data_IF_907770010610
#
_entry.id   IF_907770010610
#
_cell.length_a   1.000
_cell.length_b   1.000
_cell.length_c   1.000
_cell.angle_alpha   90.00
_cell.angle_beta   90.00
_cell.angle_gamma   90.00
#
_symmetry.space_group_name_H-M   'P 1'
#
loop_
_entity.id
_entity.type
_entity.pdbx_description
1 polymer ?
#
# COMPACT_ATOMS: atom_id res chain seq x y z
N UNK A 1 17.66 -9.38 25.44
CA UNK A 1 17.73 -8.11 25.12
C UNK A 1 16.62 -8.29 23.50
N UNK A 2 15.69 -8.04 24.11
CA UNK A 2 14.84 -8.55 23.16
C UNK A 2 15.28 -7.59 21.66
N UNK A 3 15.74 -7.70 20.41
CA UNK A 3 15.75 -7.29 18.98
C UNK A 3 13.97 -6.65 18.56
N UNK A 4 14.07 -5.37 18.85
CA UNK A 4 12.95 -5.35 17.94
C UNK A 4 12.23 -5.33 16.67
N UNK A 5 11.77 -6.23 16.60
CA UNK A 5 11.29 -6.32 15.08
C UNK A 5 10.90 -5.30 14.27
N UNK A 6 11.45 -5.86 13.12
CA UNK A 6 10.97 -3.97 12.56
C UNK A 6 9.27 -4.13 12.07
N UNK A 7 9.01 -2.66 11.92
CA UNK A 7 7.64 -2.45 11.82
C UNK A 7 6.74 -3.66 10.85
N UNK A 8 6.73 -4.20 10.21
CA UNK A 8 6.25 -5.08 9.29
C UNK A 8 6.20 -6.25 9.63
N UNK A 9 7.49 -6.99 9.34
CA UNK A 9 7.74 -8.33 10.41
C UNK A 9 6.01 -8.67 11.40
N UNK A 10 5.75 -7.97 11.94
CA UNK A 10 4.80 -8.11 13.08
C UNK A 10 3.30 -7.50 12.13
N UNK A 11 3.54 -6.40 11.10
CA UNK A 11 2.55 -6.71 10.01
C UNK A 11 1.81 -8.08 9.65
N UNK A 12 2.85 -8.16 8.92
CA UNK A 12 2.84 -9.81 8.44
C UNK A 12 2.21 -11.05 9.01
N UNK A 13 2.85 -11.38 10.26
CA UNK A 13 2.60 -12.21 10.91
C UNK A 13 1.13 -12.01 11.73
N UNK A 14 0.27 -10.98 11.52
CA UNK A 14 -1.01 -10.22 12.24
C UNK A 14 -1.28 -10.49 11.51
N UNK A 15 -1.70 -10.68 10.02
CA UNK A 15 -2.60 -10.63 9.11
C UNK A 15 -3.06 -12.45 9.28
N UNK A 16 -2.13 -12.67 9.22
CA UNK A 16 -2.22 -14.50 9.03
C UNK A 16 -2.74 -14.91 10.73
N UNK A 17 -2.58 -14.64 11.84
CA UNK A 17 -3.26 -14.67 12.94
C UNK A 17 -4.72 -14.40 13.54
N UNK A 18 -5.15 -13.31 12.12
CA UNK A 18 -6.72 -12.71 12.67
C UNK A 18 -7.94 -13.72 11.83
N UNK A 19 -7.57 -13.96 11.47
CA UNK A 19 -8.18 -15.08 10.36
C UNK A 19 -8.65 -16.48 11.29
N UNK A 20 -7.84 -16.63 12.56
CA UNK A 20 -8.29 -17.63 14.07
C UNK A 20 -8.77 -17.29 15.10
N UNK A 21 -9.22 -16.22 15.06
CA UNK A 21 -9.85 -15.22 15.97
C UNK A 21 -11.31 -14.80 15.68
N UNK A 22 -11.83 -14.70 14.68
CA UNK A 22 -13.33 -14.37 14.54
C UNK A 22 -14.31 -15.64 14.64
N UNK A 23 -13.55 -16.66 14.47
CA UNK A 23 -14.53 -17.88 14.71
C UNK A 23 -14.82 -18.33 16.42
N UNK A 24 -14.59 -17.40 17.08
CA UNK A 24 -15.26 -18.03 18.54
C UNK A 24 -15.55 -16.75 19.88
N UNK A 25 -16.44 -15.62 19.07
CA UNK A 25 -17.48 -14.55 20.20
C UNK A 25 -18.77 -14.98 19.42
N UNK A 26 -19.17 -15.62 19.39
CA UNK A 26 -21.11 -16.06 19.83
C UNK A 26 -21.59 -16.04 21.11
N UNK A 27 -22.26 -15.43 22.26
CA UNK A 27 -22.99 -15.63 22.97
C UNK A 27 -22.14 -15.27 24.38
N UNK A 28 -21.98 -14.59 25.30
CA UNK A 28 -22.96 -14.45 26.74
C UNK A 28 -23.00 -13.17 26.46
N UNK A 29 -24.42 -12.60 26.88
CA UNK A 29 -25.19 -11.50 27.61
C UNK A 29 -25.13 -11.47 29.30
N UNK A 30 -24.94 -10.61 29.94
CA UNK A 30 -24.98 -10.40 31.39
C UNK A 30 -25.14 -9.31 31.83
N UNK A 31 -26.46 -8.98 32.94
CA UNK A 31 -27.26 -7.77 33.28
C UNK A 31 -26.23 -6.89 33.77
N UNK A 32 -26.46 -5.62 33.95
CA UNK A 32 -26.17 -4.67 34.32
C UNK A 32 -26.74 -4.22 36.01
N UNK A 33 -26.11 -4.12 37.31
CA UNK A 33 -26.92 -3.32 38.49
C UNK A 33 -25.56 -2.55 38.84
N UNK A 34 -25.89 -1.53 39.08
CA UNK A 34 -25.24 -0.14 39.63
C UNK A 34 -24.90 -0.04 41.26
N UNK A 35 -23.96 1.11 41.03
CA UNK A 35 -23.77 1.85 42.74
C UNK A 35 -23.21 2.59 42.53
N UNK A 36 -23.43 3.91 43.27
CA UNK A 36 -23.33 5.04 43.70
C UNK A 36 -22.35 6.09 44.37
N UNK A 37 -22.53 6.97 44.01
CA UNK A 37 -21.41 8.59 43.92
C UNK A 37 -20.79 8.00 45.65
N UNK A 38 -20.06 9.48 45.21
CA UNK A 38 -19.24 10.06 46.59
C UNK A 38 -18.51 11.21 46.39
N UNK A 39 -18.69 12.13 46.55
CA UNK A 39 -17.51 13.38 46.01
C UNK A 39 -16.38 13.46 47.45
N UNK A 40 -15.64 14.12 46.79
CA UNK A 40 -15.45 15.16 47.79
C UNK A 40 -14.51 16.35 47.24
N UNK A 41 -14.40 17.40 47.40
CA UNK A 41 -13.72 18.59 46.56
C UNK A 41 -12.51 19.07 47.42
N UNK A 42 -11.58 19.38 47.10
CA UNK A 42 -10.62 20.77 46.86
C UNK A 42 -9.62 21.15 46.34
N UNK A 43 -9.59 21.98 45.97
CA UNK A 43 -8.81 23.49 46.08
C UNK A 43 -7.53 23.65 45.78
N UNK A 44 -6.94 24.08 44.53
CA UNK A 44 -6.72 25.51 44.53
C UNK A 44 -4.86 25.19 43.92
N UNK A 45 -4.44 26.12 43.11
CA UNK A 45 -2.81 26.57 42.87
C UNK A 45 -2.94 26.91 41.06
N UNK A 46 -3.03 28.63 41.66
CA UNK A 46 -2.33 29.32 40.31
C UNK A 46 -0.53 29.34 40.55
N UNK A 47 -0.18 29.14 39.19
CA UNK A 47 0.99 29.88 38.95
C UNK A 47 1.33 30.02 37.52
N UNK A 48 1.55 31.24 37.03
CA UNK A 48 2.35 31.60 35.74
C UNK A 48 2.22 31.05 34.91
N UNK A 49 1.86 31.74 33.23
CA UNK A 49 2.51 31.57 32.48
C UNK A 49 3.53 31.73 31.97
N UNK A 50 4.22 31.20 31.21
CA UNK A 50 5.42 31.00 30.28
C UNK A 50 5.36 31.99 29.11
N UNK A 51 6.28 32.52 28.59
CA UNK A 51 5.96 33.10 27.24
C UNK A 51 5.99 32.76 26.17
N UNK A 52 5.44 33.00 24.92
CA UNK A 52 5.57 32.64 23.89
C UNK A 52 7.17 31.96 23.50
N UNK A 53 7.47 30.98 22.94
CA UNK A 53 8.06 30.04 22.55
C UNK A 53 7.89 30.13 20.83
N UNK A 54 8.84 30.22 20.56
CA UNK A 54 9.61 30.22 19.45
C UNK A 54 8.58 29.07 18.16
N UNK A 55 8.18 29.41 16.81
CA UNK A 55 7.08 28.54 15.82
C UNK A 55 7.55 27.19 15.87
N UNK A 56 6.99 26.26 16.32
CA UNK A 56 6.77 24.97 15.94
C UNK A 56 7.07 24.31 14.88
N UNK A 57 7.64 23.50 14.45
CA UNK A 57 8.32 22.86 12.93
C UNK A 57 6.60 22.00 13.13
N UNK A 58 6.01 22.25 11.44
CA UNK A 58 4.87 21.73 11.42
C UNK A 58 5.42 20.14 11.18
N UNK A 59 4.37 19.32 12.04
CA UNK A 59 4.52 17.56 12.21
C UNK A 59 4.95 16.96 10.55
N UNK A 60 4.74 17.77 9.95
CA UNK A 60 5.14 17.14 8.57
C UNK A 60 6.95 17.16 8.11
N UNK A 61 7.27 18.35 9.15
CA UNK A 61 8.65 18.66 8.98
C UNK A 61 9.73 17.26 9.41
N UNK A 62 9.23 16.74 10.61
CA UNK A 62 9.14 15.75 11.75
C UNK A 62 9.68 13.93 10.73
N UNK A 63 8.52 14.24 9.58
CA UNK A 63 8.14 13.06 9.26
C UNK A 63 8.17 12.79 7.44
N UNK A 64 9.76 12.93 7.06
CA UNK A 64 10.19 12.96 5.89
C UNK A 64 9.24 12.06 4.93
N UNK A 65 8.97 12.50 3.96
CA UNK A 65 8.51 11.29 2.82
C UNK A 65 9.00 12.16 1.26
N UNK A 66 9.84 11.33 0.43
CA UNK A 66 10.00 11.35 -0.62
C UNK A 66 9.71 10.66 -1.51
N UNK A 67 8.69 10.55 -2.97
CA UNK A 67 7.87 9.73 -3.77
C UNK A 67 8.91 10.37 -5.13
N UNK A 68 9.30 9.59 -5.73
CA UNK A 68 9.59 9.53 -6.92
C UNK A 68 9.34 8.69 -8.00
N UNK A 69 9.48 8.88 -9.13
CA UNK A 69 8.84 7.96 -10.42
C UNK A 69 9.45 8.72 -11.69
N UNK A 70 9.53 7.54 -12.39
CA UNK A 70 9.97 7.38 -13.89
C UNK A 70 8.88 7.11 -14.84
N UNK A 71 8.66 8.32 -15.57
CA UNK A 71 6.97 7.91 -16.00
C UNK A 71 7.34 8.83 -17.48
N UNK A 72 8.51 9.75 -17.84
CA UNK A 72 8.51 10.73 -19.07
C UNK A 72 9.14 10.12 -19.85
N UNK A 73 8.73 10.04 -21.21
CA UNK A 73 10.02 9.40 -22.08
C UNK A 73 11.68 9.80 -21.61
N UNK A 74 12.16 11.30 -21.16
CA UNK A 74 13.40 11.41 -20.70
C UNK A 74 13.74 10.47 -19.76
N UNK A 75 12.88 10.57 -18.85
CA UNK A 75 12.75 9.79 -18.21
C UNK A 75 13.53 8.32 -18.07
N UNK A 76 13.02 7.46 -19.07
CA UNK A 76 13.17 6.42 -19.50
C UNK A 76 14.62 6.74 -20.21
N UNK A 77 15.13 7.48 -21.17
CA UNK A 77 15.80 7.74 -21.66
C UNK A 77 17.40 7.75 -21.35
N UNK A 78 17.31 8.42 -20.28
CA UNK A 78 18.32 8.68 -18.90
C UNK A 78 18.94 7.55 -18.55
N UNK A 79 18.11 6.79 -18.15
CA UNK A 79 18.40 4.97 -17.87
C UNK A 79 19.76 4.28 -18.20
N UNK A 80 20.11 3.59 -17.57
CA UNK A 80 21.43 2.35 -18.14
C UNK A 80 20.44 1.23 -18.63
N UNK A 81 20.11 1.28 -20.14
CA UNK A 81 19.92 -0.31 -20.47
C UNK A 81 20.87 -1.00 -21.37
N UNK A 82 20.36 -2.54 -21.14
CA UNK A 82 20.82 -3.31 -21.35
C UNK A 82 20.02 -4.42 -22.25
N UNK A 83 19.86 -4.25 -23.35
CA UNK A 83 19.13 -4.84 -24.81
C UNK A 83 17.61 -4.32 -24.48
N UNK A 84 17.35 -2.92 -23.25
CA UNK A 84 15.73 -2.37 -23.68
C UNK A 84 15.77 -1.31 -24.61
N UNK A 85 14.60 -0.81 -24.60
CA UNK A 85 14.54 0.48 -25.58
C UNK A 85 13.40 1.45 -24.94
N UNK A 86 13.12 2.70 -24.70
CA UNK A 86 12.41 3.83 -24.59
C UNK A 86 11.14 3.44 -25.62
N UNK A 87 10.14 3.45 -25.25
CA UNK A 87 9.13 3.97 -25.94
C UNK A 87 8.38 5.18 -26.07
N UNK A 88 8.15 5.45 -27.04
CA UNK A 88 7.52 6.98 -26.97
C UNK A 88 5.69 7.01 -27.30
N UNK A 89 5.11 8.13 -27.00
CA UNK A 89 3.73 7.88 -26.90
C UNK A 89 2.92 8.46 -26.03
N UNK A 90 1.53 8.33 -25.63
CA UNK A 90 0.86 8.80 -24.50
C UNK A 90 0.87 8.52 -22.92
N UNK A 91 1.36 7.42 -22.96
CA UNK A 91 2.33 5.91 -21.97
C UNK A 91 3.61 6.10 -22.38
N UNK A 92 4.23 6.88 -22.53
CA UNK A 92 6.14 6.71 -22.39
C UNK A 92 6.54 5.20 -21.61
N UNK A 93 7.53 4.33 -21.70
CA UNK A 93 7.48 3.34 -20.97
C UNK A 93 9.16 2.55 -21.65
N UNK A 94 9.18 1.58 -21.15
CA UNK A 94 10.22 0.71 -21.65
C UNK A 94 10.02 -0.67 -21.84
N UNK A 95 10.55 -1.09 -22.97
CA UNK A 95 10.53 -2.53 -23.13
C UNK A 95 12.11 -3.17 -23.69
N UNK A 96 11.67 -4.45 -23.91
CA UNK A 96 12.17 -5.35 -24.76
C UNK A 96 12.99 -5.37 -26.31
N UNK A 97 14.22 -4.43 -26.31
CA UNK A 97 14.24 -4.70 -27.84
C UNK A 97 15.26 -5.75 -28.81
N UNK A 98 16.19 -5.80 -27.66
CA UNK A 98 16.80 -7.13 -27.63
C UNK A 98 17.09 -7.93 -26.28
N UNK A 99 16.97 -9.66 -26.50
CA UNK A 99 17.69 -10.37 -25.68
C UNK A 99 18.86 -10.05 -24.89
N UNK A 100 19.44 -10.07 -23.86
CA UNK A 100 21.11 -9.65 -23.63
C UNK A 100 21.33 -11.11 -22.80
N UNK A 101 20.57 -12.29 -22.52
CA UNK A 101 20.71 -13.57 -22.26
C UNK A 101 19.35 -13.99 -21.67
N UNK A 102 19.36 -15.51 -21.36
CA UNK A 102 18.34 -16.08 -20.88
C UNK A 102 18.60 -16.54 -19.49
N UNK A 103 17.04 -17.04 -18.91
CA UNK A 103 17.21 -17.55 -17.57
C UNK A 103 16.35 -18.56 -17.44
N UNK A 104 16.79 -19.97 -16.65
CA UNK A 104 16.17 -20.62 -16.41
C UNK A 104 15.33 -20.78 -14.97
N UNK A 105 13.94 -20.08 -15.33
CA UNK A 105 13.24 -19.69 -13.90
C UNK A 105 12.47 -20.77 -13.21
N UNK A 106 13.12 -21.11 -12.43
CA UNK A 106 12.24 -22.71 -11.70
C UNK A 106 10.96 -21.58 -10.56
N UNK A 107 10.03 -21.67 -10.89
CA UNK A 107 8.94 -21.18 -10.23
C UNK A 107 8.51 -22.08 -8.68
N UNK A 108 8.79 -21.21 -7.83
CA UNK A 108 8.57 -21.74 -6.37
C UNK A 108 7.57 -22.48 -6.05
N UNK A 109 6.59 -22.04 -6.46
CA UNK A 109 5.15 -21.91 -6.38
C UNK A 109 4.11 -22.78 -7.22
N UNK A 110 4.96 -23.58 -8.45
CA UNK A 110 4.18 -24.29 -9.58
C UNK A 110 5.41 -25.45 -9.29
N UNK A 111 6.71 -25.50 -8.99
CA UNK A 111 7.69 -26.24 -9.41
C UNK A 111 8.25 -26.19 -10.67
N UNK A 112 7.54 -25.54 -11.64
CA UNK A 112 8.11 -25.70 -12.97
C UNK A 112 9.02 -24.61 -13.23
N UNK A 113 10.24 -25.36 -14.21
CA UNK A 113 11.32 -24.52 -14.51
C UNK A 113 10.80 -24.31 -16.00
N UNK A 114 11.02 -23.03 -16.30
CA UNK A 114 10.77 -22.53 -17.54
C UNK A 114 11.69 -21.59 -17.87
N UNK A 115 12.40 -21.32 -19.27
CA UNK A 115 13.38 -20.30 -19.67
C UNK A 115 12.77 -19.47 -19.93
N UNK A 116 13.52 -18.27 -20.20
CA UNK A 116 13.39 -17.04 -20.65
C UNK A 116 14.11 -16.18 -21.09
N UNK A 117 13.90 -15.77 -22.05
CA UNK A 117 15.25 -14.08 -22.58
C UNK A 117 14.60 -13.20 -21.61
N UNK A 118 15.66 -12.68 -21.50
CA UNK A 118 15.46 -10.86 -20.51
C UNK A 118 15.81 -9.68 -21.53
N UNK A 119 15.79 -8.85 -20.88
CA UNK A 119 16.71 -7.62 -20.41
C UNK A 119 16.53 -6.59 -19.77
N UNK A 120 17.42 -5.49 -19.26
CA UNK A 120 17.35 -4.86 -18.11
C UNK A 120 17.50 -3.38 -17.95
N UNK A 121 16.98 -2.48 -17.14
CA UNK A 121 17.10 -0.82 -17.46
C UNK A 121 17.10 -0.36 -16.12
N UNK A 122 18.30 -0.10 -16.20
CA UNK A 122 18.25 0.63 -14.60
C UNK A 122 18.61 1.78 -14.52
N UNK A 123 17.43 2.45 -13.10
CA UNK A 123 17.11 3.84 -13.25
C UNK A 123 18.45 5.15 -13.08
N UNK A 124 18.44 6.49 -13.49
CA UNK A 124 19.49 6.96 -13.18
C UNK A 124 19.23 6.97 -11.11
N UNK A 125 20.54 7.53 -10.56
CA UNK A 125 20.46 7.56 -9.34
C UNK A 125 19.34 8.75 -9.04
N UNK A 126 18.70 8.23 -7.95
CA UNK A 126 17.82 9.45 -6.35
C UNK A 126 18.01 9.24 -5.78
N UNK A 127 18.81 10.44 -5.58
CA UNK A 127 19.50 10.92 -4.13
C UNK A 127 18.23 11.39 -3.15
N UNK A 128 18.34 10.85 -2.23
CA UNK A 128 17.29 11.33 -0.99
C UNK A 128 17.54 12.65 -0.57
N UNK A 129 16.10 13.42 -0.50
CA UNK A 129 17.03 15.04 0.54
C UNK A 129 17.04 14.82 2.35
N UNK A 130 17.11 13.73 2.36
CA UNK A 130 17.23 12.91 3.92
C UNK A 130 17.63 11.42 4.04
N UNK A 131 18.27 11.24 4.79
CA UNK A 131 18.69 9.51 5.07
C UNK A 131 17.29 8.59 5.72
N UNK A 132 16.56 7.93 4.82
CA UNK A 132 15.51 7.10 4.79
C UNK A 132 15.85 5.56 5.96
N UNK A 133 14.81 5.62 6.56
CA UNK A 133 14.66 4.30 7.07
C UNK A 133 13.82 3.06 6.34
N UNK A 134 13.46 3.48 5.56
CA UNK A 134 11.87 2.60 4.59
C UNK A 134 12.12 3.32 3.57
N UNK A 135 11.49 1.80 2.12
CA UNK A 135 11.04 2.28 1.06
C UNK A 135 10.33 1.33 0.62
N UNK A 136 9.40 2.04 -0.13
CA UNK A 136 8.56 0.80 -1.11
C UNK A 136 8.38 1.03 -2.60
N UNK A 137 8.66 0.29 -3.67
CA UNK A 137 8.56 0.61 -4.60
C UNK A 137 7.61 0.00 -5.14
N UNK A 138 6.90 0.85 -6.61
CA UNK A 138 6.00 0.70 -7.37
C UNK A 138 5.84 0.64 -8.87
N UNK A 139 5.08 -0.26 -9.78
CA UNK A 139 5.42 0.01 -10.93
C UNK A 139 4.27 0.06 -11.49
N UNK A 140 3.77 0.37 -13.06
CA UNK A 140 2.60 -0.01 -14.02
C UNK A 140 3.39 -0.39 -15.09
N UNK A 141 2.80 -1.91 -15.49
CA UNK A 141 2.97 -2.61 -16.71
C UNK A 141 1.92 -3.37 -17.12
N UNK A 142 2.37 -3.56 -18.32
CA UNK A 142 1.71 -4.13 -19.46
C UNK A 142 2.27 -6.41 -19.43
N UNK A 143 1.82 -6.97 -18.92
CA UNK A 143 2.54 -8.06 -19.26
C UNK A 143 2.03 -9.34 -20.01
N UNK A 144 1.80 -9.23 -21.12
CA UNK A 144 1.49 -10.18 -22.20
C UNK A 144 1.70 -12.10 -21.55
N UNK A 145 0.80 -12.51 -21.80
CA UNK A 145 0.94 -13.96 -21.31
C UNK A 145 2.28 -14.80 -21.86
N UNK A 146 2.98 -15.32 -20.77
CA UNK A 146 4.13 -15.54 -20.98
C UNK A 146 5.49 -14.61 -20.80
N UNK A 147 5.08 -13.53 -20.13
CA UNK A 147 6.13 -12.29 -20.09
C UNK A 147 5.76 -12.05 -18.20
N UNK A 148 6.77 -11.21 -17.97
CA UNK A 148 7.30 -11.09 -16.30
C UNK A 148 7.99 -9.87 -16.19
N UNK A 149 7.76 -9.42 -15.31
CA UNK A 149 8.92 -8.33 -14.76
C UNK A 149 9.41 -8.50 -13.53
N UNK A 150 10.79 -8.59 -12.88
CA UNK A 150 11.81 -8.26 -11.83
C UNK A 150 11.81 -6.54 -11.38
N UNK A 151 11.40 -6.27 -10.37
CA UNK A 151 12.15 -4.66 -9.51
C UNK A 151 12.52 -5.38 -8.60
N UNK A 152 14.04 -4.36 -8.87
CA UNK A 152 15.05 -4.82 -7.71
C UNK A 152 14.94 -3.46 -7.08
N UNK A 153 15.80 -3.04 -5.76
CA UNK A 153 16.30 -2.26 -4.95
C UNK A 153 17.81 -2.39 -4.75
N UNK A 154 18.67 -1.25 -5.34
CA UNK A 154 20.09 -0.87 -5.09
C UNK A 154 20.20 0.36 -4.67
N UNK A 155 20.34 -0.24 -3.46
CA UNK A 155 20.45 1.02 -2.35
C UNK A 155 22.05 1.56 -2.11
N UNK A 156 22.40 2.80 -1.14
CA UNK A 156 23.59 3.04 -0.87
C UNK A 156 23.11 3.82 0.18
N UNK A 157 23.82 3.56 1.58
CA UNK A 157 23.74 4.10 2.29
C UNK A 157 24.84 5.31 2.60
N UNK A 158 24.40 5.73 4.58
CA UNK A 158 24.96 7.26 4.40
C UNK A 158 26.60 7.13 4.31
N UNK A 159 27.05 5.49 4.85
CA UNK A 159 28.51 5.45 4.47
C UNK A 159 29.07 5.09 3.64
N UNK A 160 28.32 5.38 2.16
CA UNK A 160 28.83 5.27 1.30
C UNK A 160 28.54 3.27 0.83
N UNK A 161 28.77 2.52 1.81
CA UNK A 161 28.47 1.01 1.30
C UNK A 161 27.11 0.94 0.59
N UNK A 162 27.18 0.20 -0.39
CA UNK A 162 26.04 -0.76 -1.09
C UNK A 162 25.56 -1.36 -0.51
N UNK A 163 23.83 -1.53 -0.43
CA UNK A 163 23.11 -2.97 -0.31
C UNK A 163 23.34 -4.20 -1.21
N UNK A 164 22.61 -5.18 -0.44
CA UNK A 164 22.78 -6.07 -1.88
C UNK A 164 21.62 -5.57 -3.05
N UNK A 165 21.44 -6.21 -3.74
CA UNK A 165 20.10 -5.95 -4.66
C UNK A 165 18.87 -6.86 -4.23
N UNK A 166 18.31 -5.98 -4.01
CA UNK A 166 17.10 -6.51 -2.89
C UNK A 166 16.03 -6.61 -3.71
N UNK A 167 15.26 -8.10 -4.29
CA UNK A 167 14.21 -7.99 -5.03
C UNK A 167 12.80 -7.43 -4.27
N UNK A 168 12.41 -6.24 -4.98
CA UNK A 168 11.21 -5.61 -4.60
C UNK A 168 9.58 -6.49 -4.67
N UNK A 169 10.16 -7.44 -6.08
CA UNK A 169 8.66 -7.83 -6.85
C UNK A 169 8.79 -8.78 -7.72
N UNK A 170 8.26 -9.84 -8.16
CA UNK A 170 8.36 -10.26 -9.24
C UNK A 170 6.55 -10.62 -9.66
N UNK A 171 6.73 -9.98 -11.02
CA UNK A 171 4.83 -9.13 -11.03
C UNK A 171 4.58 -9.95 -12.57
N UNK A 172 3.38 -10.63 -12.94
CA UNK A 172 2.89 -10.66 -14.04
C UNK A 172 1.39 -10.57 -14.12
N UNK A 173 0.80 -10.10 -14.59
CA UNK A 173 -0.98 -9.35 -14.63
C UNK A 173 -1.46 -10.73 -14.99
N UNK A 174 -0.95 -11.97 -15.24
CA UNK A 174 -1.59 -12.99 -16.09
C UNK A 174 -1.59 -13.84 -14.32
N UNK A 175 -2.46 -15.33 -14.83
CA UNK A 175 -2.39 -16.17 -13.81
C UNK A 175 -2.64 -18.10 -14.73
N UNK A 176 -2.09 -17.49 -15.96
CA UNK A 176 -2.53 -19.50 -16.42
C UNK A 176 -1.23 -20.07 -16.56
N UNK A 177 -1.04 -20.70 -17.18
CA UNK A 177 -0.17 -21.80 -16.84
C UNK A 177 1.10 -21.46 -17.45
N UNK A 178 1.07 -20.62 -18.46
CA UNK A 178 2.00 -19.90 -18.81
C UNK A 178 2.87 -18.93 -18.29
N UNK A 179 2.32 -17.83 -17.41
CA UNK A 179 2.57 -16.81 -16.45
C UNK A 179 3.36 -17.36 -15.37
N UNK A 180 4.43 -16.87 -14.63
CA UNK A 180 5.22 -17.58 -13.18
C UNK A 180 3.19 -16.86 -12.55
N UNK A 181 3.81 -17.36 -11.15
CA UNK A 181 3.01 -17.09 -10.23
C UNK A 181 3.54 -15.87 -9.31
N UNK A 182 3.17 -14.43 -9.24
CA UNK A 182 3.28 -13.29 -8.74
C UNK A 182 3.60 -13.13 -7.43
N UNK A 183 4.65 -12.67 -6.90
CA UNK A 183 5.62 -13.31 -5.72
C UNK A 183 6.61 -12.10 -5.08
N UNK A 184 6.44 -11.92 -3.98
CA UNK A 184 7.40 -11.46 -2.98
C UNK A 184 8.34 -12.60 -2.93
N UNK A 185 9.38 -11.91 -2.70
CA UNK A 185 10.97 -12.90 -2.23
C UNK A 185 11.25 -12.40 -0.83
N UNK A 186 11.12 -13.71 0.00
CA UNK A 186 11.54 -13.59 1.42
C UNK A 186 12.92 -13.92 1.89
N UNK A 187 13.27 -13.91 3.11
CA UNK A 187 14.65 -13.71 3.09
C UNK A 187 16.05 -13.32 2.88
N UNK A 188 15.74 -12.09 2.55
CA UNK A 188 16.54 -11.19 1.62
C UNK A 188 16.94 -9.86 2.97
N UNK A 189 18.09 -10.03 3.22
CA UNK A 189 18.41 -8.90 4.16
C UNK A 189 20.26 -8.60 4.37
N UNK A 190 20.64 -7.61 5.10
CA UNK A 190 22.31 -7.47 5.08
C UNK A 190 22.44 -6.99 6.41
N UNK A 191 23.35 -6.92 7.17
CA UNK A 191 23.86 -6.24 8.40
C UNK A 191 23.12 -5.56 9.16
N UNK A 192 22.40 -4.78 8.04
CA UNK A 192 21.93 -3.45 8.33
C UNK A 192 20.49 -3.25 7.90
N UNK A 193 19.77 -3.56 6.80
CA UNK A 193 18.43 -4.18 6.43
C UNK A 193 18.40 -5.02 6.05
N UNK A 194 16.70 -5.39 5.59
CA UNK A 194 16.05 -6.68 5.21
C UNK A 194 14.79 -6.35 4.56
N UNK A 195 14.53 -6.80 3.74
CA UNK A 195 12.75 -6.64 2.97
C UNK A 195 11.88 -7.71 3.44
N UNK A 196 10.90 -6.87 3.99
CA UNK A 196 9.85 -7.39 4.57
C UNK A 196 8.55 -7.36 3.20
N UNK A 197 8.05 -8.25 2.69
CA UNK A 197 7.07 -8.75 2.10
C UNK A 197 7.69 -7.31 0.28
N UNK A 198 7.32 -6.39 0.56
CA UNK A 198 7.46 -5.36 -0.56
C UNK A 198 8.30 -4.22 -0.06
N UNK A 199 8.00 -4.36 1.22
CA UNK A 199 9.06 -2.88 1.85
C UNK A 199 10.79 -3.06 3.11
N UNK A 200 11.95 -2.14 2.14
CA UNK A 200 13.12 -2.34 2.50
C UNK A 200 13.32 -1.55 3.79
N UNK A 201 13.49 -1.77 4.66
CA UNK A 201 13.63 -1.31 6.26
C UNK A 201 14.80 -1.11 6.90
N UNK A 202 15.72 -0.23 7.34
CA UNK A 202 16.51 -0.13 7.97
C UNK A 202 16.48 -1.07 9.78
N UNK A 203 17.25 -2.03 10.07
CA UNK A 203 17.02 -3.06 10.75
C UNK A 203 17.26 -2.03 12.22
N UNK A 204 18.03 -1.25 12.58
CA UNK A 204 18.23 -0.51 13.27
C UNK A 204 18.79 1.10 13.09
N UNK A 205 17.56 1.73 13.22
CA UNK A 205 18.17 3.12 12.60
C UNK A 205 18.73 3.95 13.70
N UNK A 206 19.10 3.41 15.04
CA UNK A 206 19.75 4.20 15.63
C UNK A 206 20.88 3.91 15.86
N UNK A 207 21.77 3.16 15.05
CA UNK A 207 23.36 2.35 14.78
C UNK A 207 23.04 4.04 13.56
N UNK A 208 22.36 4.71 12.79
CA UNK A 208 22.87 6.05 12.57
C UNK A 208 23.49 5.50 10.18
N UNK A 209 23.31 3.63 10.32
CA UNK A 209 23.17 3.76 9.18
C UNK A 209 22.25 3.77 8.40
N UNK A 210 22.15 4.78 7.68
CA UNK A 210 20.27 4.56 6.50
C UNK A 210 20.64 4.70 5.17
N UNK A 211 19.52 4.70 4.24
CA UNK A 211 19.83 4.74 2.62
C UNK A 211 19.86 6.21 2.43
N UNK A 212 20.72 6.46 1.79
CA UNK A 212 20.91 7.60 1.32
C UNK A 212 20.68 8.05 -0.12
N UNK A 213 20.61 6.70 -0.95
CA UNK A 213 20.29 6.75 -2.46
C UNK A 213 19.77 5.62 -2.71
N UNK A 214 19.36 5.42 -4.14
CA UNK A 214 18.72 4.58 -4.61
C UNK A 214 18.64 3.87 -5.86
N UNK A 215 18.73 3.19 -6.72
CA UNK A 215 18.48 3.10 -8.22
C UNK A 215 17.75 1.74 -7.85
N UNK A 216 16.13 1.65 -8.60
CA UNK A 216 15.36 0.73 -8.89
C UNK A 216 16.22 -0.07 -10.40
N UNK A 217 16.03 -1.55 -10.59
CA UNK A 217 16.24 -2.17 -11.37
C UNK A 217 15.55 -2.99 -11.60
N UNK A 218 14.65 -2.43 -13.02
CA UNK A 218 14.00 -3.35 -13.96
C UNK A 218 14.36 -4.66 -14.73
N UNK A 219 14.02 -5.88 -14.56
CA UNK A 219 14.07 -6.88 -15.57
C UNK A 219 13.19 -7.13 -15.69
N UNK A 220 13.40 -7.43 -17.49
CA UNK A 220 11.99 -7.87 -17.86
C UNK A 220 11.85 -9.11 -19.03
N UNK A 221 11.09 -9.79 -18.64
CA UNK A 221 11.30 -11.62 -19.19
C UNK A 221 10.44 -11.86 -20.30
N UNK A 222 10.36 -12.64 -21.64
CA UNK A 222 9.44 -13.14 -22.15
C UNK A 222 9.72 -14.75 -22.54
N UNK A 223 9.22 -15.46 -23.13
CA UNK A 223 9.29 -16.50 -23.94
C UNK A 223 10.61 -16.49 -24.71
N UNK A 224 11.57 -17.68 -24.67
CA UNK A 224 12.38 -17.40 -25.63
C UNK A 224 11.99 -17.62 -27.08
N UNK A 225 12.28 -16.48 -28.62
CA UNK A 225 12.06 -16.28 -29.68
C UNK A 225 10.62 -15.54 -29.82
N UNK A 226 9.86 -15.31 -29.14
CA UNK A 226 8.52 -14.60 -28.76
C UNK A 226 9.10 -13.39 -29.25
N UNK A 227 7.89 -12.64 -29.83
CA UNK A 227 7.96 -11.21 -29.98
C UNK A 227 6.95 -10.44 -29.03
N UNK A 228 6.06 -11.07 -27.89
CA UNK A 228 5.49 -10.38 -27.19
C UNK A 228 6.47 -10.12 -25.82
N UNK A 229 6.33 -8.32 -25.56
CA UNK A 229 7.31 -8.21 -24.31
C UNK A 229 7.25 -7.32 -23.67
N UNK A 230 6.66 -7.59 -22.16
CA UNK A 230 6.30 -6.77 -21.19
C UNK A 230 6.37 -4.64 -21.00
N UNK A 231 5.70 -4.49 -21.38
CA UNK A 231 5.97 -2.82 -20.83
C UNK A 231 5.83 -2.05 -19.82
N UNK A 232 6.83 -1.39 -19.51
CA UNK A 232 6.68 -0.65 -17.62
C UNK A 232 6.20 0.58 -18.48
N UNK A 233 5.76 1.18 -17.63
CA UNK A 233 5.47 3.10 -18.14
C UNK A 233 5.11 4.18 -16.71
N UNK A 234 5.73 3.07 -15.54
CA UNK A 234 5.75 3.90 -14.59
C UNK A 234 6.68 2.87 -13.55
N UNK A 235 8.02 3.36 -12.98
CA UNK A 235 8.36 2.67 -12.01
C UNK A 235 8.81 3.48 -11.02
N UNK A 236 8.81 3.51 -10.07
CA UNK A 236 8.36 4.10 -8.75
C UNK A 236 8.48 3.82 -7.67
N UNK A 237 8.96 4.71 -6.04
CA UNK A 237 9.21 4.32 -4.74
C UNK A 237 8.98 5.84 -4.23
N UNK A 238 8.34 5.17 -3.04
CA UNK A 238 8.95 6.14 -1.72
C UNK A 238 9.77 5.78 -0.91
N UNK A 239 10.41 6.77 -0.24
CA UNK A 239 11.20 6.69 1.29
C UNK A 239 10.50 7.40 2.05
N UNK A 240 11.23 6.89 3.35
CA UNK A 240 10.17 7.82 4.52
C UNK A 240 11.65 7.56 5.51
N UNK A 241 11.32 8.30 6.32
CA UNK A 241 12.24 8.20 7.89
C UNK A 241 10.96 8.93 8.23
N UNK A 242 10.27 8.47 8.92
CA UNK A 242 8.61 8.63 10.14
C UNK A 242 9.40 8.26 11.29
N UNK A 243 9.74 8.91 12.44
CA UNK A 243 9.80 9.27 13.87
C UNK A 243 8.86 7.76 14.39
N UNK A 244 9.08 6.96 15.36
CA UNK A 244 8.32 6.38 16.22
C UNK A 244 7.64 6.73 17.03
N UNK A 245 6.39 6.48 16.90
CA UNK A 245 5.01 7.07 17.67
C UNK A 245 3.70 6.46 17.41
N UNK A 246 2.91 6.14 19.00
CA UNK A 246 1.87 6.09 19.07
C UNK A 246 0.44 6.58 19.25
N UNK A 247 0.65 8.16 18.45
CA UNK A 247 -0.43 8.80 18.78
C UNK A 247 -0.27 10.30 18.06
N UNK A 248 -0.64 10.54 17.03
CA UNK A 248 -0.83 11.52 16.52
C UNK A 248 -1.62 13.20 16.42
N UNK A 249 -1.12 13.75 16.65
CA UNK A 249 -1.57 14.98 16.89
C UNK A 249 -3.07 15.45 15.56
N UNK A 250 -4.30 15.59 16.17
CA UNK A 250 -5.20 15.36 14.56
C UNK A 250 -4.73 16.98 14.09
N UNK A 251 -5.18 16.98 13.00
CA UNK A 251 -5.23 18.15 11.87
C UNK A 251 -6.34 18.76 12.25
N UNK A 252 -6.29 20.18 11.59
CA UNK A 252 -7.73 20.88 11.67
C UNK A 252 -8.25 20.83 10.62
N UNK A 253 -9.40 20.41 10.26
CA UNK A 253 -10.08 20.05 8.71
C UNK A 253 -10.04 21.71 8.04
N UNK A 254 -9.71 21.01 6.43
CA UNK A 254 -9.53 22.40 5.83
C UNK A 254 -10.30 22.40 4.71
N UNK A 255 -11.18 21.33 4.63
CA UNK A 255 -12.51 21.77 3.86
C UNK A 255 -13.49 22.46 4.45
N UNK A 256 -14.40 23.50 3.55
CA UNK A 256 -15.80 24.22 3.81
C UNK A 256 -16.79 23.77 4.14
N UNK A 257 -17.16 22.42 4.17
CA UNK A 257 -18.44 21.49 3.85
C UNK A 257 -17.99 20.47 3.55
N UNK A 258 -18.87 19.73 4.19
CA UNK A 258 -18.72 18.00 3.59
C UNK A 258 -18.82 17.80 1.70
N UNK A 259 -17.91 17.01 1.79
CA UNK A 259 -17.68 16.55 0.20
C UNK A 259 -17.45 14.58 0.33
N UNK A 260 -18.23 14.11 -0.72
CA UNK A 260 -18.19 12.92 -0.75
C UNK A 260 -18.24 12.42 -1.78
N UNK A 261 -17.97 11.37 -2.23
CA UNK A 261 -17.36 10.66 -3.72
C UNK A 261 -18.46 9.70 -4.12
N UNK A 262 -18.88 9.48 -5.52
CA UNK A 262 -20.10 7.98 -5.45
C UNK A 262 -18.93 6.79 -5.48
N UNK A 263 -18.30 6.77 -4.65
CA UNK A 263 -17.21 5.18 -4.78
C UNK A 263 -18.39 4.05 -4.78
N UNK A 264 -18.41 3.09 -5.81
CA UNK A 264 -19.28 1.64 -5.17
C UNK A 264 -18.93 1.08 -3.55
N UNK A 265 -19.70 0.20 -3.42
CA UNK A 265 -19.61 -0.27 -2.03
C UNK A 265 -19.56 -1.72 -2.16
N UNK A 266 -18.52 -2.20 -1.45
CA UNK A 266 -18.59 -3.69 -1.67
C UNK A 266 -17.59 -4.29 -0.40
N UNK A 267 -18.56 -5.15 0.73
CA UNK A 267 -17.56 -5.75 1.63
C UNK A 267 -17.03 -6.92 1.21
N UNK A 268 -16.09 -7.10 1.93
CA UNK A 268 -15.13 -8.29 1.85
C UNK A 268 -15.68 -9.65 2.91
N UNK A 269 -16.79 -8.99 3.36
CA UNK A 269 -17.48 -9.96 4.51
C UNK A 269 -18.04 -11.21 4.39
N UNK A 270 -18.90 -10.52 2.84
CA UNK A 270 -19.84 -11.11 2.08
C UNK A 270 -19.26 -12.48 0.65
N UNK A 271 -18.13 -12.31 1.06
CA UNK A 271 -17.26 -13.60 0.31
C UNK A 271 -16.43 -14.75 1.63
N UNK A 272 -16.54 -14.47 2.48
CA UNK A 272 -16.68 -15.16 3.53
C UNK A 272 -16.16 -16.45 3.35
N UNK A 273 -15.14 -17.44 3.43
CA UNK A 273 -14.73 -18.74 2.85
C UNK A 273 -14.82 -19.04 1.47
N UNK A 274 -15.09 -18.33 0.58
CA UNK A 274 -14.66 -17.59 -1.03
C UNK A 274 -13.43 -18.14 -1.34
N UNK A 275 -12.96 -19.11 -2.43
CA UNK A 275 -11.64 -19.16 -2.45
C UNK A 275 -10.43 -19.08 -1.73
N UNK A 276 -10.60 -20.14 -0.41
CA UNK A 276 -9.60 -19.89 0.47
C UNK A 276 -8.18 -20.04 0.04
N UNK A 277 -7.92 -20.54 -1.27
CA UNK A 277 -6.39 -20.59 -1.56
C UNK A 277 -5.83 -19.18 -1.56
N UNK A 278 -6.44 -18.08 -1.84
CA UNK A 278 -6.35 -16.81 -1.62
C UNK A 278 -6.65 -16.16 -0.44
N UNK A 279 -5.59 -16.50 0.46
CA UNK A 279 -5.91 -14.84 1.65
C UNK A 279 -6.76 -15.83 2.52
N UNK A 280 -7.12 -17.26 2.23
CA UNK A 280 -8.35 -17.84 3.41
C UNK A 280 -10.24 -17.64 3.05
N UNK A 281 -9.70 -16.46 1.80
CA UNK A 281 -11.28 -15.93 1.82
C UNK A 281 -11.46 -14.61 2.08
N UNK A 282 -12.84 -13.48 1.60
CA UNK A 282 -13.28 -12.94 1.97
C UNK A 282 -12.76 -11.56 3.38
N UNK A 283 -12.43 -13.06 4.44
CA UNK A 283 -12.01 -12.24 5.75
C UNK A 283 -10.66 -11.12 5.50
N UNK A 284 -9.82 -11.91 4.60
CA UNK A 284 -8.70 -10.88 4.55
C UNK A 284 -8.27 -10.43 3.16
N UNK A 285 -9.41 -9.84 2.49
CA UNK A 285 -9.49 -9.73 1.34
C UNK A 285 -9.69 -7.72 1.28
N UNK A 286 -9.58 -7.44 2.40
CA UNK A 286 -9.41 -5.80 2.85
C UNK A 286 -8.81 -4.87 1.59
N UNK A 287 -7.38 -5.38 0.98
CA UNK A 287 -7.57 -4.86 -0.12
C UNK A 287 -7.78 -4.57 -1.36
N UNK A 288 -7.89 -6.16 -2.34
CA UNK A 288 -8.51 -5.67 -3.42
C UNK A 288 -9.89 -5.71 -3.45
N UNK A 289 -10.52 -5.70 -2.29
CA UNK A 289 -12.14 -5.07 -2.03
C UNK A 289 -12.17 -3.15 -1.96
N UNK A 290 -11.00 -2.81 -1.34
CA UNK A 290 -10.85 -1.42 -1.10
C UNK A 290 -10.48 -0.92 -3.27
N UNK A 291 -9.72 -1.96 -3.51
CA UNK A 291 -9.03 -1.39 -5.21
C UNK A 291 -10.29 -1.60 -5.75
N UNK A 292 -11.17 -2.49 -5.30
CA UNK A 292 -11.76 -2.77 -6.58
C UNK A 292 -13.05 -1.71 -6.71
N UNK A 293 -13.51 -1.41 -5.32
CA UNK A 293 -14.06 -0.20 -5.34
C UNK A 293 -13.79 1.48 -5.98
N UNK A 294 -12.13 1.60 -5.65
CA UNK A 294 -11.66 2.53 -6.40
C UNK A 294 -11.86 2.18 -8.17
N UNK A 295 -11.01 1.26 -8.60
CA UNK A 295 -11.14 1.12 -9.81
C UNK A 295 -12.71 0.94 -10.47
N UNK A 296 -13.31 0.44 -10.21
CA UNK A 296 -15.18 0.94 -10.55
C UNK A 296 -15.44 2.39 -10.48
N UNK A 297 -15.13 3.42 -9.61
CA UNK A 297 -15.05 4.49 -9.43
C UNK A 297 -14.74 5.32 -10.47
N UNK A 298 -13.79 4.51 -11.37
CA UNK A 298 -13.28 5.39 -12.74
C UNK A 298 -13.84 4.76 -13.09
N UNK A 299 -15.05 4.35 -13.38
CA UNK A 299 -15.88 3.12 -14.79
C UNK A 299 -14.98 2.46 -15.42
N UNK A 300 -13.86 1.47 -14.71
CA UNK A 300 -12.98 0.40 -14.82
C UNK A 300 -13.58 -0.57 -14.47
N UNK A 301 -13.22 -2.02 -14.87
CA UNK A 301 -13.69 -2.99 -13.87
C UNK A 301 -13.05 -4.64 -14.57
N UNK A 302 -13.34 -5.56 -14.57
CA UNK A 302 -13.06 -6.80 -14.88
C UNK A 302 -14.17 -7.11 -15.72
N UNK A 303 -14.33 -7.64 -16.78
CA UNK A 303 -15.04 -8.07 -18.06
C UNK A 303 -15.89 -9.37 -17.60
N UNK A 304 -16.89 -9.85 -17.97
CA UNK A 304 -18.11 -10.70 -17.45
C UNK A 304 -17.19 -11.98 -17.63
N UNK A 305 -16.20 -12.34 -19.23
CA UNK A 305 -15.10 -13.24 -19.55
C UNK A 305 -13.88 -13.03 -18.37
N UNK A 306 -13.41 -12.21 -17.90
CA UNK A 306 -12.53 -12.02 -17.10
C UNK A 306 -12.96 -12.67 -15.52
N UNK A 307 -13.93 -12.63 -14.94
CA UNK A 307 -14.86 -13.34 -14.36
C UNK A 307 -15.29 -14.71 -14.57
N UNK A 308 -15.90 -14.99 -15.45
CA UNK A 308 -16.02 -16.74 -15.83
C UNK A 308 -15.61 -17.60 -15.01
N UNK A 309 -14.42 -17.56 -14.28
CA UNK A 309 -13.77 -18.56 -13.54
C UNK A 309 -15.12 -18.42 -11.58
N UNK A 310 -15.10 -17.38 -11.64
CA UNK A 310 -16.17 -17.34 -9.92
C UNK A 310 -17.60 -17.82 -10.66
N UNK A 311 -17.67 -18.62 -9.30
CA UNK A 311 -19.02 -19.21 -9.09
C UNK A 311 -20.05 -18.58 -9.45
N UNK A 312 -21.13 -18.92 -10.31
CA UNK A 312 -21.96 -17.46 -10.82
C UNK A 312 -23.19 -17.50 -9.73
N UNK A 313 -23.22 -17.98 -8.45
CA UNK A 313 -23.96 -17.92 -7.60
C UNK A 313 -23.13 -16.82 -6.23
N UNK A 314 -22.34 -16.51 -6.29
CA UNK A 314 -21.20 -15.32 -5.63
C UNK A 314 -21.68 -14.17 -6.38
N UNK A 315 -21.82 -13.00 -5.32
CA UNK A 315 -22.32 -12.02 -5.17
C UNK A 315 -21.12 -11.31 -5.76
N UNK A 316 -20.97 -9.73 -6.23
CA UNK A 316 -19.72 -9.10 -6.24
C UNK A 316 -17.97 -9.74 -7.08
N UNK A 317 -18.32 -10.45 -8.04
CA UNK A 317 -17.45 -11.45 -8.37
C UNK A 317 -16.33 -10.64 -8.76
N UNK A 318 -16.47 -9.00 -8.98
CA UNK A 318 -15.43 -8.37 -9.24
C UNK A 318 -13.98 -8.08 -8.30
N UNK A 319 -14.74 -8.50 -7.04
CA UNK A 319 -13.89 -8.83 -5.42
C UNK A 319 -13.05 -9.57 -5.84
N UNK A 320 -13.69 -10.92 -5.82
CA UNK A 320 -13.10 -12.41 -6.05
C UNK A 320 -11.82 -12.16 -7.27
N UNK A 321 -12.13 -11.57 -8.23
CA UNK A 321 -11.28 -10.92 -8.92
C UNK A 321 -10.24 -10.45 -8.94
N UNK A 322 -10.59 -9.11 -7.78
CA UNK A 322 -9.46 -8.29 -7.55
C UNK A 322 -8.46 -9.33 -6.21
N UNK A 323 -9.04 -10.23 -5.75
CA UNK A 323 -8.28 -10.80 -4.61
C UNK A 323 -7.17 -12.10 -5.48
N UNK A 324 -7.85 -12.66 -6.55
CA UNK A 324 -6.96 -13.87 -6.94
C UNK A 324 -5.64 -12.57 -8.36
N UNK A 325 -5.85 -11.85 -8.18
CA UNK A 325 -5.18 -11.50 -9.24
C UNK A 325 -4.29 -9.98 -8.27
N UNK A 326 -4.21 -9.53 -7.35
CA UNK A 326 -3.68 -9.27 -6.32
C UNK A 326 -2.70 -10.31 -5.25
N UNK A 327 -3.14 -11.63 -5.01
CA UNK A 327 -2.29 -12.45 -4.26
C UNK A 327 -1.25 -12.69 -4.61
N UNK A 328 -0.19 -12.67 -3.62
CA UNK A 328 1.03 -12.87 -3.70
C UNK A 328 1.33 -14.59 -3.11
N UNK A 329 1.93 -14.71 -3.87
CA UNK A 329 1.82 -16.34 -3.68
C UNK A 329 3.51 -16.89 -2.62
N UNK A 330 4.34 -15.91 -2.19
CA UNK A 330 5.20 -16.12 -1.40
C UNK A 330 4.48 -15.24 0.00
N UNK A 331 3.66 -14.25 -0.01
CA UNK A 331 3.51 -13.55 1.47
C UNK A 331 2.13 -14.31 1.86
N UNK A 332 1.61 -15.05 0.69
CA UNK A 332 0.40 -16.22 1.13
C UNK A 332 -1.15 -15.32 1.63
N UNK A 333 -1.59 -13.46 1.01
CA UNK A 333 -1.89 -13.14 0.81
C UNK A 333 -2.07 -12.00 -0.01
N UNK A 334 -3.46 -11.02 -0.03
CA UNK A 334 -4.09 -10.29 -1.08
C UNK A 334 -3.01 -8.52 -0.51
N UNK A 335 -2.59 -8.59 0.50
CA UNK A 335 -2.43 -7.37 0.93
C UNK A 335 -1.27 -6.57 0.22
N UNK A 336 -0.27 -7.53 -0.50
CA UNK A 336 1.32 -6.88 -1.03
C UNK A 336 0.13 -5.40 -2.09
N UNK A 337 1.09 -4.32 -0.73
CA UNK A 337 0.60 -2.85 -1.50
C UNK A 337 1.33 -2.62 -3.32
N UNK A 338 2.24 -2.98 -3.75
CA UNK A 338 2.81 -2.53 -4.76
C UNK A 338 2.00 -3.40 -6.03
N UNK A 339 1.44 -4.91 -5.94
CA UNK A 339 0.38 -5.47 -6.28
C UNK A 339 -0.50 -5.18 -6.32
N UNK A 340 -1.30 -4.43 -5.09
CA UNK A 340 -2.36 -3.84 -5.70
C UNK A 340 -2.50 -2.75 -6.54
N UNK A 341 -1.73 -1.69 -6.76
CA UNK A 341 -1.38 -0.97 -7.33
C UNK A 341 -0.97 -1.54 -8.84
N UNK A 342 -0.01 -2.43 -8.97
CA UNK A 342 0.05 -2.92 -10.67
C UNK A 342 -1.44 -3.33 -11.10
N UNK A 343 -1.86 -4.42 -10.53
CA UNK A 343 -3.57 -4.51 -10.52
C UNK A 343 -4.38 -3.28 -11.12
N UNK A 344 -4.41 -2.31 -10.44
CA UNK A 344 -5.36 -1.36 -10.69
C UNK A 344 -4.58 -0.48 -12.04
N UNK A 345 -3.66 -0.69 -12.21
CA UNK A 345 -2.84 -0.50 -13.22
C UNK A 345 -3.26 -1.26 -14.74
N UNK A 346 -3.61 -2.21 -14.40
CA UNK A 346 -4.01 -3.56 -15.96
C UNK A 346 -5.05 -2.92 -16.72
N UNK A 347 -6.03 -1.91 -15.97
CA UNK A 347 -7.12 -1.43 -16.12
C UNK A 347 -6.84 -0.29 -17.42
N UNK A 348 -7.76 -0.30 -18.61
CA UNK A 348 -7.38 1.14 -19.45
C UNK A 348 -7.28 2.44 -18.39
N UNK A 349 -6.06 3.29 -19.35
CA UNK A 349 -6.53 4.68 -18.84
C UNK A 349 -6.32 4.63 -17.16
N UNK A 350 -6.49 3.76 -16.50
CA UNK A 350 -5.94 3.99 -14.97
C UNK A 350 -4.42 3.56 -14.41
N UNK A 351 -3.75 4.42 -13.52
CA UNK A 351 -2.60 4.00 -13.17
C UNK A 351 -2.51 3.85 -11.16
N UNK A 352 -1.60 3.14 -11.28
CA UNK A 352 -2.06 3.19 -9.44
C UNK A 352 -0.16 3.48 -9.16
N UNK A 353 -0.32 3.98 -7.76
CA UNK A 353 0.73 4.55 -7.09
C UNK A 353 0.70 4.15 -5.04
N UNK A 354 1.68 3.79 -5.04
CA UNK A 354 2.06 3.45 -3.32
C UNK A 354 2.60 4.51 -2.84
N UNK A 355 2.29 5.38 -1.98
CA UNK A 355 3.20 6.12 -1.16
C UNK A 355 2.86 6.95 0.16
N UNK A 356 3.20 7.77 1.11
CA UNK A 356 2.75 8.24 2.26
C UNK A 356 2.46 9.55 2.13
N UNK A 357 1.29 9.56 3.24
CA UNK A 357 0.85 11.21 3.36
C UNK A 357 1.50 11.16 4.83
N UNK A 358 0.91 12.93 4.95
CA UNK A 358 1.23 13.56 6.55
C UNK A 358 0.35 13.46 7.01
N UNK A 359 -1.14 13.81 6.79
CA UNK A 359 -2.55 14.60 7.34
C UNK A 359 -3.36 13.70 6.06
N UNK A 360 -4.54 13.86 7.17
CA UNK A 360 -5.71 14.36 6.70
C UNK A 360 -6.20 15.06 5.31
N UNK A 361 -5.66 16.50 5.91
CA UNK A 361 -5.84 17.00 4.71
C UNK A 361 -4.88 17.27 3.34
N UNK A 362 -3.96 16.63 3.65
CA UNK A 362 -3.63 15.44 2.19
C UNK A 362 -4.45 15.15 1.60
N UNK A 363 -5.47 14.28 2.28
CA UNK A 363 -6.40 13.71 1.71
C UNK A 363 -7.30 14.71 1.10
N UNK A 364 -8.00 15.27 2.34
CA UNK A 364 -8.88 16.14 1.45
C UNK A 364 -8.67 17.00 0.18
N UNK A 365 -7.16 17.41 0.33
CA UNK A 365 -6.90 17.77 -1.04
C UNK A 365 -7.23 16.63 -2.56
N UNK A 366 -7.02 15.84 -1.98
CA UNK A 366 -7.10 14.63 -3.25
C UNK A 366 -8.87 14.40 -3.27
N UNK A 367 -9.52 14.28 -2.43
CA UNK A 367 -10.96 13.94 -2.49
C UNK A 367 -11.53 14.77 -2.94
N UNK A 368 -11.17 16.45 -2.75
CA UNK A 368 -11.69 17.93 -3.29
C UNK A 368 -11.79 17.43 -4.93
N UNK A 369 -10.36 16.93 -5.18
CA UNK A 369 -10.33 16.92 -6.63
C UNK A 369 -10.71 15.75 -7.37
N UNK A 370 -11.40 14.65 -6.61
CA UNK A 370 -12.31 13.84 -7.11
C UNK A 370 -11.31 12.79 -7.29
N UNK A 371 -10.29 12.74 -6.64
CA UNK A 371 -9.60 11.45 -6.24
C UNK A 371 -9.75 10.23 -4.74
N UNK A 372 -10.87 9.49 -4.80
CA UNK A 372 -10.35 8.87 -3.64
C UNK A 372 -9.35 7.99 -2.65
N UNK A 373 -9.14 7.77 -1.86
CA UNK A 373 -7.99 7.20 -1.43
C UNK A 373 -8.02 5.85 -0.39
N UNK A 374 -7.06 4.90 -0.78
CA UNK A 374 -6.65 3.91 0.28
C UNK A 374 -6.26 4.01 1.01
N UNK A 375 -6.33 3.70 2.52
CA UNK A 375 -5.48 3.94 3.47
C UNK A 375 -5.28 2.58 4.33
N UNK A 376 -4.33 2.49 4.80
CA UNK A 376 -3.37 0.98 5.46
C UNK A 376 -2.98 1.68 6.77
N UNK A 377 -3.95 0.83 7.77
CA UNK A 377 -4.12 0.90 9.49
C UNK A 377 -4.78 -0.16 9.99
N UNK A 378 -4.11 -0.01 11.46
CA UNK A 378 -4.37 -1.13 12.00
C UNK A 378 -4.54 -0.75 13.97
N UNK A 379 -5.59 -0.96 14.42
CA UNK A 379 -6.15 -0.27 15.19
C UNK A 379 -6.99 -1.78 16.14
N UNK A 380 -7.08 -1.19 17.53
CA UNK A 380 -7.89 -2.01 18.26
C UNK A 380 -9.06 -1.67 18.09
N UNK A 381 -10.21 -2.35 18.58
CA UNK A 381 -12.28 -1.95 18.58
C UNK A 381 -12.08 -0.79 19.45
N UNK A 382 -11.09 -0.18 20.49
CA UNK A 382 -11.26 1.24 21.49
C UNK A 382 -10.95 1.97 21.10
N UNK A 383 -10.31 2.18 19.46
CA UNK A 383 -9.21 3.18 19.03
C UNK A 383 -9.73 4.01 18.20
N UNK A 384 -11.39 2.76 17.69
CA UNK A 384 -11.78 3.89 16.40
C UNK A 384 -13.23 3.37 16.63
N UNK A 385 -14.26 4.22 16.82
CA UNK A 385 -15.56 4.02 17.61
C UNK A 385 -16.06 3.89 16.23
N UNK A 386 -16.91 3.15 16.09
CA UNK A 386 -17.95 3.00 14.88
C UNK A 386 -16.99 1.75 14.00
N UNK A 387 -16.03 1.07 14.17
CA UNK A 387 -15.58 -0.03 13.53
C UNK A 387 -15.78 -1.42 14.13
N UNK A 388 -16.17 -1.75 15.34
CA UNK A 388 -16.65 -2.54 15.90
C UNK A 388 -15.50 -3.93 16.36
N UNK A 389 -14.21 -3.96 15.85
CA UNK A 389 -13.91 -5.02 15.46
C UNK A 389 -12.24 -4.51 15.56
N UNK A 390 -11.43 -5.65 15.85
CA UNK A 390 -9.79 -4.99 15.59
C UNK A 390 -8.95 -5.57 14.66
N UNK A 391 -7.96 -5.19 14.28
CA UNK A 391 -7.47 -5.49 13.32
C UNK A 391 -5.62 -5.23 13.79
N UNK A 392 -4.72 -5.78 12.88
CA UNK A 392 -3.47 -5.79 12.95
C UNK A 392 -2.94 -4.75 11.54
N UNK A 393 -3.67 -5.32 10.48
CA UNK A 393 -3.50 -4.61 9.16
C UNK A 393 -4.91 -4.19 8.09
N UNK A 394 -5.29 -3.22 8.15
CA UNK A 394 -6.65 -3.16 7.11
C UNK A 394 -6.19 -1.88 6.56
N UNK A 395 -7.23 -2.23 5.04
CA UNK A 395 -7.38 -1.07 4.21
C UNK A 395 -8.82 -0.60 4.00
N UNK A 396 -9.20 0.55 4.30
CA UNK A 396 -10.56 1.38 3.65
C UNK A 396 -10.02 2.27 2.71
N UNK A 397 -11.12 2.35 1.72
CA UNK A 397 -11.27 3.55 0.54
C UNK A 397 -12.26 5.07 1.60
N UNK A 398 -11.06 6.10 1.57
CA UNK A 398 -12.03 7.20 2.10
C UNK A 398 -12.55 7.86 0.73
N UNK A 399 -13.40 7.87 0.84
CA UNK A 399 -14.32 8.68 -0.26
C UNK A 399 -14.89 10.26 -0.04
N UNK A 400 -14.22 10.65 1.66
CA UNK A 400 -15.25 11.87 2.03
C UNK A 400 -14.70 12.13 2.90
N UNK A 401 -15.40 13.55 3.61
CA UNK A 401 -15.59 14.19 4.95
C UNK A 401 -16.95 14.78 5.38
N UNK A 402 -17.20 14.54 6.30
CA UNK A 402 -18.63 15.56 6.85
C UNK A 402 -18.32 16.92 7.22
N UNK A 403 -19.45 17.47 7.15
CA UNK A 403 -18.97 18.86 7.54
C UNK A 403 -18.49 19.55 8.36
N UNK A 404 -18.12 18.65 9.89
CA UNK A 404 -17.27 19.03 11.06
C UNK A 404 -15.62 18.15 11.00
N UNK A 405 -15.37 17.53 9.69
CA UNK A 405 -14.48 17.04 9.49
C UNK A 405 -14.16 15.62 9.44
N UNK A 406 -15.07 14.86 10.13
CA UNK A 406 -14.75 13.52 10.18
C UNK A 406 -14.86 12.78 8.82
N UNK A 407 -14.11 11.75 9.30
CA UNK A 407 -13.96 10.92 8.03
C UNK A 407 -15.00 9.76 7.67
N UNK A 408 -15.14 10.07 6.19
CA UNK A 408 -15.94 9.41 5.45
C UNK A 408 -15.07 7.95 4.63
N UNK A 409 -15.61 6.91 5.01
CA UNK A 409 -14.88 5.60 4.96
C UNK A 409 -16.02 4.80 4.14
N UNK A 410 -15.20 4.04 2.71
CA UNK A 410 -15.90 2.95 2.89
C UNK A 410 -15.04 1.62 3.40
N UNK A 411 -15.57 0.97 4.71
CA UNK A 411 -14.98 0.20 5.00
C UNK A 411 -15.11 -1.22 4.71
N UNK A 412 -14.54 -2.12 4.32
CA UNK A 412 -14.93 -3.57 3.67
C UNK A 412 -15.41 -4.47 4.43
N UNK A 413 -14.48 -4.32 5.78
CA UNK A 413 -14.71 -5.14 7.12
C UNK A 413 -16.10 -5.19 7.31
N UNK A 414 -17.51 -5.11 6.77
CA UNK A 414 -19.03 -5.07 6.64
C UNK A 414 -19.42 -6.05 6.37
N UNK A 415 -20.56 -6.33 7.54
CA UNK A 415 -21.69 -7.54 7.05
C UNK A 415 -21.76 -7.59 5.86
N UNK A 416 -22.40 -5.94 5.12
CA UNK A 416 -22.75 -5.87 3.85
C UNK A 416 -22.51 -5.05 2.87
N UNK A 417 -23.15 -4.34 1.87
CA UNK A 417 -22.21 -4.03 0.76
C UNK A 417 -23.39 -2.81 1.44
N UNK A 418 -24.51 -2.23 2.05
CA UNK A 418 -24.90 -1.12 2.98
C UNK A 418 -24.32 -0.63 3.95
N UNK A 419 -23.48 -1.61 4.84
CA UNK A 419 -23.25 -1.12 6.02
C UNK A 419 -21.79 -0.95 5.52
N UNK A 420 -20.93 -0.86 4.57
CA UNK A 420 -19.55 -0.20 3.90
C UNK A 420 -19.33 1.08 4.29
N UNK A 421 -20.43 1.83 4.09
CA UNK A 421 -20.02 3.51 4.65
C UNK A 421 -20.12 3.81 5.70
N UNK A 422 -18.76 4.11 6.41
CA UNK A 422 -18.84 4.67 7.98
C UNK A 422 -18.23 6.16 8.25
N UNK A 423 -18.87 6.41 9.24
CA UNK A 423 -18.10 7.96 9.30
C UNK A 423 -17.45 7.47 10.82
N UNK A 424 -16.26 7.78 10.81
CA UNK A 424 -15.13 7.74 12.07
C UNK A 424 -14.44 9.64 11.90
N UNK A 425 -14.63 9.27 13.78
CA UNK A 425 -14.04 10.98 14.09
C UNK A 425 -12.57 10.71 13.69
N UNK A 426 -12.15 12.36 12.97
CA UNK A 426 -11.03 12.43 12.91
C UNK A 426 -9.52 12.27 13.44
N UNK A 427 -9.70 12.96 15.04
CA UNK A 427 -8.24 12.31 15.43
C UNK A 427 -8.28 10.98 15.47
N UNK A 428 -9.41 10.18 15.68
CA UNK A 428 -9.49 8.28 16.05
C UNK A 428 -8.24 8.11 14.53
N UNK A 429 -9.14 8.24 13.56
CA UNK A 429 -8.72 7.78 12.77
C UNK A 429 -7.44 8.30 11.80
N UNK A 430 -7.28 9.87 12.05
CA UNK A 430 -5.70 10.27 11.80
C UNK A 430 -4.49 9.28 12.54
N UNK A 431 -4.38 9.15 14.02
CA UNK A 431 -3.90 8.17 14.14
C UNK A 431 -3.50 7.00 14.48
N UNK A 432 -4.71 6.30 14.06
CA UNK A 432 -4.35 5.04 13.67
C UNK A 432 -3.90 4.64 12.34
N UNK A 433 -4.03 5.60 11.66
CA UNK A 433 -3.46 5.43 10.35
C UNK A 433 -1.74 6.14 9.98
N UNK A 434 -1.66 7.14 10.72
CA UNK A 434 -0.46 7.63 10.85
C UNK A 434 0.63 7.37 11.75
N UNK A 435 0.30 6.60 12.35
CA UNK A 435 1.32 6.10 13.67
C UNK A 435 2.06 4.97 13.49
N UNK A 436 3.45 4.89 13.92
CA UNK A 436 4.27 3.67 13.24
C UNK A 436 4.03 3.04 14.53
N UNK A 437 3.82 3.05 15.42
CA UNK A 437 3.72 2.07 16.64
C UNK A 437 2.53 1.66 17.49
N UNK A 438 1.59 0.72 17.69
CA UNK A 438 0.45 1.10 18.54
C UNK A 438 0.82 -0.39 20.04
N UNK A 439 -0.12 -0.25 20.60
CA UNK A 439 -0.80 -1.46 21.67
C UNK A 439 -1.10 -2.72 20.75
N UNK A 440 -0.59 -3.63 20.68
CA UNK A 440 -1.53 -4.57 20.30
C UNK A 440 -2.22 -5.46 20.98
N UNK A 441 -3.52 -6.02 20.68
CA UNK A 441 -4.35 -6.52 21.71
C UNK A 441 -3.83 -7.38 22.95
N UNK A 442 -2.60 -8.15 22.93
CA UNK A 442 -2.23 -8.82 24.32
C UNK A 442 -1.09 -7.90 24.73
N UNK A 443 -1.22 -6.60 24.64
CA UNK A 443 -0.65 -5.19 25.42
C UNK A 443 0.81 -5.05 25.01
N UNK A 444 1.21 -5.91 23.81
CA UNK A 444 2.65 -6.04 23.57
C UNK A 444 2.58 -4.80 22.39
N UNK A 445 4.14 -4.22 21.92
CA UNK A 445 4.24 -3.41 20.54
C UNK A 445 4.30 -3.88 19.68
N UNK A 446 3.70 -3.79 18.37
CA UNK A 446 2.96 -3.66 17.19
C UNK A 446 3.14 -2.43 16.41
N UNK A 447 3.54 -2.65 15.18
CA UNK A 447 3.80 -1.87 13.91
C UNK A 447 2.42 -1.10 13.17
N UNK A 448 2.60 0.56 12.64
CA UNK A 448 1.58 1.22 12.57
C UNK A 448 1.84 1.56 11.14
N UNK A 449 1.66 1.94 9.61
CA UNK A 449 2.00 1.84 8.35
C UNK A 449 2.78 3.51 8.26
N UNK A 450 2.15 3.44 9.43
CA UNK A 450 2.62 5.67 9.11
C UNK A 450 2.35 6.64 8.25
N UNK A 451 0.97 6.17 7.84
CA UNK A 451 0.99 6.71 6.87
C UNK A 451 0.58 6.44 4.92
N UNK A 452 0.58 4.75 5.19
CA UNK A 452 0.81 4.60 3.46
C UNK A 452 -0.65 4.77 2.94
N UNK A 453 -0.58 4.68 1.56
CA UNK A 453 -1.74 5.23 1.14
C UNK A 453 -1.93 4.33 -0.60
N UNK A 454 -2.98 4.08 -1.22
CA UNK A 454 -2.87 3.94 -2.37
C UNK A 454 -3.56 4.81 -3.46
N UNK A 455 -3.17 5.47 -4.47
CA UNK A 455 -3.55 6.35 -5.04
C UNK A 455 -3.83 5.77 -6.47
N UNK A 456 -5.10 5.55 -7.07
CA UNK A 456 -5.47 5.82 -8.35
C UNK A 456 -6.48 6.36 -9.20
N UNK A 457 -5.55 6.48 -10.12
CA UNK A 457 -6.24 7.85 -10.75
C UNK A 457 -5.80 7.84 -12.40
N UNK A 458 -5.98 8.82 -13.74
CA UNK A 458 -6.33 8.68 -14.80
C UNK A 458 -4.91 8.84 -15.09
N UNK A 459 -4.48 8.33 -16.71
CA UNK A 459 -3.49 8.47 -17.09
C UNK A 459 -2.91 9.55 -17.51
N UNK A 460 -4.63 9.92 -18.08
CA UNK A 460 -4.71 11.89 -18.07
C UNK A 460 -5.23 12.46 -17.14
N UNK A 461 -4.79 12.44 -16.11
CA UNK A 461 -5.88 13.55 -14.84
C UNK A 461 -6.02 15.01 -15.25
N UNK A 462 -7.17 15.11 -14.77
CA UNK A 462 -7.62 16.89 -15.42
C UNK A 462 -6.42 17.55 -14.41
N UNK A 463 -6.47 19.18 -14.73
CA UNK A 463 -5.98 20.37 -14.74
C UNK A 463 -5.80 19.95 -12.44
N UNK A 464 -7.16 19.93 -12.19
CA UNK A 464 -7.30 20.07 -10.93
C UNK A 464 -6.74 18.64 -10.11
N UNK A 465 -6.70 17.55 -10.59
CA UNK A 465 -5.99 16.17 -9.97
C UNK A 465 -4.69 16.84 -10.33
N UNK A 466 -4.06 16.71 -11.49
CA UNK A 466 -2.53 16.88 -11.35
C UNK A 466 -2.29 17.81 -10.10
N UNK A 467 -2.91 18.67 -9.67
CA UNK A 467 -2.31 19.91 -9.17
C UNK A 467 -2.38 19.48 -7.06
N UNK A 468 -3.73 18.82 -7.36
CA UNK A 468 -4.20 18.11 -6.08
C UNK A 468 -2.66 16.93 -5.80
N UNK A 469 -2.68 15.92 -6.66
CA UNK A 469 -1.73 14.81 -6.73
C UNK A 469 0.01 14.96 -6.92
N UNK A 470 0.30 17.01 -7.61
CA UNK A 470 1.62 17.56 -7.23
C UNK A 470 1.86 18.03 -5.66
N UNK A 471 0.45 18.65 -4.91
CA UNK A 471 0.46 19.20 -3.51
C UNK A 471 0.92 17.82 -2.70
N UNK A 472 0.68 16.69 -2.81
CA UNK A 472 1.01 15.51 -2.20
C UNK A 472 2.32 15.10 -2.81
N UNK A 473 2.98 15.65 -3.31
CA UNK A 473 4.35 15.55 -3.99
C UNK A 473 4.39 14.27 -5.04
N UNK A 474 3.40 13.44 -5.66
CA UNK A 474 3.07 12.61 -6.82
C UNK A 474 2.99 13.30 -8.12
N UNK A 475 3.70 12.78 -8.95
CA UNK A 475 4.12 13.27 -9.83
C UNK A 475 2.90 12.40 -10.99
N UNK A 476 2.03 12.80 -11.96
CA UNK A 476 0.73 12.51 -12.42
C UNK A 476 1.74 12.13 -13.83
#
# INVERSE_FOLDING_TARGET
>A
MSRNAPRRAVLTAALAAAATAAAGAAAQSATAAPATAGGTTRTGGSTTAPAAGKGGSSAADDAPVDYHAWTSYPDWLFGTHKGTVPVPGARPGVRIARATGTLDYADPHTGKTTTYEYASWTSPVRRLPFSATELVSSWNAHTPTGTWIQVELLGTYTDGTATPAYVMGRWTAGDTDDDIRRTSVDGQGDDTSSIYTDTFAVDDPSAGKLLASYRLRLTLFRAPGSHDTPTVWRLGAFASNIPDRFTVPASTPGLKGAVELPVPRYSQDVHSGQYPQYDNGGEAWCSPTSSTMVIEYWGRGPTAAQMAWVDPSYIDPQVDQGARYTYDYQYEGCGNWPFNAAYAATYKDLQGVITQLHSLNDIEVLVKAGIPVITSQSFLASELDGAGYSTSGHLMCIIGFTADGDVIANDPASPDDDAVRHVYKRAQFETVWLRTQRITATGGTGSGSGGVVYLYFPVKPSPGQRRALAAVGVKA
#
